data_IF_788505928352
#
_entry.id   IF_788505928352
#
_cell.length_a   1.000
_cell.length_b   1.000
_cell.length_c   1.000
_cell.angle_alpha   90.00
_cell.angle_beta   90.00
_cell.angle_gamma   90.00
#
_symmetry.space_group_name_H-M   'P 1'
#
loop_
_entity.id
_entity.type
_entity.pdbx_description
1 polymer ?
#
# COMPACT_ATOMS: atom_id res chain seq x y z
N UNK A 1 7.03 -14.07 -18.68
CA UNK A 1 5.91 -14.79 -17.86
C UNK A 1 5.63 -15.89 -18.45
N UNK A 2 6.20 -16.99 -17.11
CA UNK A 2 6.63 -18.32 -17.46
C UNK A 2 5.14 -19.46 -17.17
N UNK A 3 4.78 -20.41 -17.65
CA UNK A 3 3.81 -21.41 -17.84
C UNK A 3 4.14 -22.12 -16.52
N UNK A 4 3.10 -22.73 -15.64
CA UNK A 4 3.66 -23.91 -14.55
C UNK A 4 4.61 -24.70 -14.83
N UNK A 5 4.34 -25.31 -15.84
CA UNK A 5 5.48 -25.93 -16.38
C UNK A 5 6.49 -25.76 -16.56
N UNK A 6 7.00 -24.70 -17.61
CA UNK A 6 8.24 -24.23 -17.47
C UNK A 6 8.55 -23.90 -16.37
N UNK A 7 8.21 -23.31 -15.49
CA UNK A 7 8.41 -23.07 -14.12
C UNK A 7 9.23 -23.79 -13.18
N UNK A 8 8.38 -25.16 -13.55
CA UNK A 8 8.65 -26.35 -12.92
C UNK A 8 9.76 -26.64 -13.30
N UNK A 9 9.76 -26.84 -14.67
CA UNK A 9 11.52 -27.52 -15.40
C UNK A 9 12.66 -26.75 -15.42
N UNK A 10 12.33 -25.35 -15.08
CA UNK A 10 13.20 -24.13 -15.18
C UNK A 10 13.63 -23.19 -13.70
N UNK A 11 13.15 -24.06 -12.50
CA UNK A 11 13.17 -23.57 -11.01
C UNK A 11 14.17 -22.81 -10.48
N UNK A 12 15.35 -23.51 -10.98
CA UNK A 12 16.51 -22.81 -10.56
C UNK A 12 16.87 -21.48 -11.02
N UNK A 13 16.26 -21.08 -12.33
CA UNK A 13 16.65 -20.29 -13.21
C UNK A 13 15.56 -18.94 -12.71
N UNK A 14 13.97 -19.26 -12.66
CA UNK A 14 12.86 -18.90 -11.90
C UNK A 14 13.54 -18.10 -10.72
N UNK A 15 14.51 -18.97 -9.87
CA UNK A 15 14.87 -18.64 -8.85
C UNK A 15 15.97 -17.36 -8.97
N UNK A 16 16.76 -17.81 -9.92
CA UNK A 16 17.97 -17.32 -10.18
C UNK A 16 17.60 -15.50 -10.59
N UNK A 17 16.45 -15.71 -11.20
CA UNK A 17 16.41 -13.99 -11.83
C UNK A 17 14.97 -13.15 -10.79
N UNK A 18 14.75 -14.19 -9.71
CA UNK A 18 13.70 -13.45 -8.78
C UNK A 18 14.87 -12.94 -7.80
N UNK A 19 16.29 -13.84 -7.51
CA UNK A 19 17.35 -12.51 -7.01
C UNK A 19 18.34 -11.57 -7.15
N UNK A 20 18.33 -11.60 -8.83
CA UNK A 20 18.79 -10.45 -9.64
C UNK A 20 17.86 -9.01 -9.17
N UNK A 21 16.50 -9.23 -9.02
CA UNK A 21 15.35 -8.77 -8.39
C UNK A 21 14.69 -8.23 -9.33
N UNK A 22 14.28 -8.98 -10.33
CA UNK A 22 13.35 -9.48 -11.59
C UNK A 22 12.18 -10.12 -10.87
N UNK A 23 11.18 -10.00 -10.69
CA UNK A 23 9.91 -10.51 -10.47
C UNK A 23 9.88 -11.47 -11.27
N UNK A 24 9.26 -13.03 -10.83
CA UNK A 24 9.26 -13.83 -11.88
C UNK A 24 7.62 -14.47 -12.23
N UNK A 25 6.55 -13.98 -12.94
CA UNK A 25 5.14 -14.35 -13.22
C UNK A 25 4.80 -15.74 -13.50
N UNK A 26 4.46 -16.35 -13.08
CA UNK A 26 3.61 -17.55 -13.14
C UNK A 26 2.52 -18.30 -13.46
N UNK A 27 2.17 -18.49 -14.62
CA UNK A 27 0.71 -18.70 -14.95
C UNK A 27 -0.24 -18.04 -15.79
N UNK A 28 -1.19 -18.21 -16.32
CA UNK A 28 -2.11 -17.19 -16.81
C UNK A 28 -3.37 -16.80 -16.24
N UNK A 29 -3.94 -18.25 -15.22
CA UNK A 29 -4.87 -18.19 -14.26
C UNK A 29 -4.99 -18.29 -13.48
N UNK A 30 -5.06 -17.43 -12.83
CA UNK A 30 -4.42 -17.02 -10.82
C UNK A 30 -2.95 -17.01 -11.08
N UNK A 31 -2.65 -15.87 -11.28
CA UNK A 31 -1.02 -15.38 -11.71
C UNK A 31 -0.43 -15.61 -10.19
N UNK A 32 0.73 -16.39 -9.80
CA UNK A 32 1.50 -16.61 -9.32
C UNK A 32 2.87 -16.05 -9.43
N UNK A 33 3.43 -15.21 -7.83
CA UNK A 33 4.58 -13.89 -8.37
C UNK A 33 5.80 -14.34 -7.32
N UNK A 34 6.91 -14.48 -8.06
CA UNK A 34 8.09 -14.92 -7.01
C UNK A 34 9.45 -14.00 -7.46
N UNK A 35 9.44 -13.98 -5.91
CA UNK A 35 10.65 -12.72 -5.71
C UNK A 35 11.27 -13.33 -4.80
N UNK A 36 12.77 -12.26 -4.66
CA UNK A 36 13.64 -13.05 -3.27
C UNK A 36 12.93 -12.54 -1.98
N UNK A 37 13.34 -13.49 -1.15
CA UNK A 37 12.90 -13.21 0.15
C UNK A 37 13.67 -11.68 0.73
N UNK A 38 14.50 -11.08 0.55
CA UNK A 38 14.95 -9.65 0.62
C UNK A 38 13.92 -8.61 0.29
N UNK A 39 13.55 -8.62 -0.84
CA UNK A 39 12.63 -8.15 -1.34
C UNK A 39 11.14 -7.78 -0.75
N UNK A 40 10.94 -8.91 -0.96
CA UNK A 40 9.59 -9.64 0.11
C UNK A 40 9.28 -9.03 1.81
N UNK A 41 10.86 -9.38 2.30
CA UNK A 41 10.51 -8.52 3.53
C UNK A 41 10.94 -6.80 3.50
N UNK A 42 11.60 -6.53 2.78
CA UNK A 42 11.67 -5.13 2.45
C UNK A 42 9.76 -4.59 2.98
N UNK A 43 9.23 -4.89 1.96
CA UNK A 43 7.61 -4.53 1.52
C UNK A 43 6.99 -5.16 2.62
N UNK A 44 7.49 -6.12 3.51
CA UNK A 44 6.78 -6.90 4.69
C UNK A 44 6.69 -5.66 5.97
N UNK A 45 8.30 -5.40 5.81
CA UNK A 45 8.49 -4.41 7.24
C UNK A 45 7.88 -2.91 7.29
N UNK A 46 7.54 -2.88 6.29
CA UNK A 46 5.81 -1.91 5.83
C UNK A 46 5.95 -0.47 5.80
N UNK A 47 5.64 0.27 4.67
CA UNK A 47 5.54 1.56 4.89
C UNK A 47 4.72 1.83 6.34
N UNK A 48 4.87 2.27 7.07
CA UNK A 48 4.69 2.50 8.56
C UNK A 48 3.88 3.69 8.10
N UNK A 49 2.41 3.28 8.04
CA UNK A 49 1.68 4.42 7.54
C UNK A 49 1.33 5.83 7.90
N UNK A 50 2.13 5.78 9.31
CA UNK A 50 2.07 6.87 9.99
C UNK A 50 3.35 7.65 9.81
N UNK A 51 4.21 6.77 9.80
CA UNK A 51 5.79 7.09 9.42
C UNK A 51 6.03 7.98 8.01
N UNK A 52 5.37 7.17 7.14
CA UNK A 52 5.13 7.70 5.62
C UNK A 52 4.79 8.94 5.70
N UNK A 53 3.20 9.24 6.54
CA UNK A 53 2.87 10.40 6.48
C UNK A 53 3.19 11.69 6.97
N UNK A 54 3.84 11.10 8.26
CA UNK A 54 5.41 12.02 8.83
C UNK A 54 6.52 12.70 7.27
N UNK A 55 6.85 11.81 7.14
CA UNK A 55 7.99 12.11 6.20
C UNK A 55 7.24 12.66 4.68
N UNK A 56 6.62 12.11 4.14
CA UNK A 56 5.40 12.56 3.23
C UNK A 56 5.01 13.80 3.30
N UNK A 57 4.61 14.60 4.43
CA UNK A 57 3.79 15.50 5.06
C UNK A 57 4.51 16.72 4.63
N UNK A 58 3.84 18.12 3.75
CA UNK A 58 4.70 19.51 3.14
C UNK A 58 5.01 19.61 4.44
N UNK A 59 6.19 20.08 4.40
CA UNK A 59 6.50 20.97 5.67
C UNK A 59 7.14 22.49 4.88
N UNK A 60 6.40 23.03 6.02
CA UNK A 60 6.67 24.76 5.92
C UNK A 60 5.54 25.49 5.06
N UNK A 61 4.54 24.27 4.79
CA UNK A 61 3.67 25.33 4.68
C UNK A 61 2.15 26.11 5.56
N UNK A 62 2.66 27.33 5.70
CA UNK A 62 1.56 27.99 6.02
C UNK A 62 0.18 27.79 6.27
N UNK A 63 -0.39 26.71 6.59
CA UNK A 63 -1.94 26.44 7.03
C UNK A 63 -2.94 28.03 8.14
N UNK A 64 -3.63 27.88 7.05
CA UNK A 64 -4.79 28.75 7.58
C UNK A 64 -5.36 27.68 8.59
N UNK A 65 -5.26 27.86 9.67
CA UNK A 65 -6.10 27.22 11.11
C UNK A 65 -7.23 27.88 11.47
N UNK A 66 -8.56 26.72 11.00
CA UNK A 66 -10.04 27.16 11.03
C UNK A 66 -10.08 28.07 12.40
N UNK A 67 -11.00 28.95 12.36
CA UNK A 67 -11.21 29.44 14.37
C UNK A 67 -11.88 28.58 14.78
N UNK A 68 -10.98 28.84 16.27
CA UNK A 68 -11.89 27.73 17.28
C UNK A 68 -12.94 28.49 18.09
N UNK A 69 -12.98 29.50 17.17
CA UNK A 69 -15.28 30.13 17.08
C UNK A 69 -15.61 29.43 16.62
N UNK A 70 -15.78 28.83 15.22
CA UNK A 70 -16.73 28.36 14.38
C UNK A 70 -17.36 27.12 15.15
N UNK A 71 -18.63 27.40 15.67
CA UNK A 71 -19.54 26.07 15.30
C UNK A 71 -18.79 24.74 14.45
N UNK A 72 -18.06 23.72 14.26
CA UNK A 72 -17.98 22.80 13.60
C UNK A 72 -19.46 21.93 14.14
N UNK A 73 -20.25 22.03 13.00
CA UNK A 73 -21.47 20.95 13.35
C UNK A 73 -20.75 19.57 13.13
N UNK A 74 -21.50 18.80 14.11
CA UNK A 74 -21.31 17.11 14.02
C UNK A 74 -21.54 16.75 12.51
N UNK A 75 -20.17 15.96 12.41
CA UNK A 75 -20.16 15.66 11.23
C UNK A 75 -21.16 13.57 11.22
N UNK A 76 -21.30 13.40 12.50
CA UNK A 76 -22.22 12.34 12.33
C UNK A 76 -23.53 12.65 12.76
N UNK A 77 -24.36 14.10 12.97
CA UNK A 77 -25.26 14.43 12.81
C UNK A 77 -26.33 14.09 11.31
N UNK A 78 -27.15 13.60 12.01
CA UNK A 78 -28.56 13.26 10.63
C UNK A 78 -29.64 13.90 10.91
N UNK A 79 -30.08 13.84 10.07
CA UNK A 79 -31.19 15.18 10.15
C UNK A 79 -32.09 15.52 11.25
N UNK A 80 -32.54 14.48 11.25
CA UNK A 80 -33.51 14.24 11.99
C UNK A 80 -33.46 14.92 13.63
N UNK A 81 -32.11 15.31 13.74
CA UNK A 81 -32.09 15.48 14.91
C UNK A 81 -32.55 17.30 15.44
N UNK A 82 -32.50 18.00 14.17
CA UNK A 82 -32.35 19.26 13.64
C UNK A 82 -33.96 19.76 13.99
N UNK A 83 -35.27 18.50 14.45
CA UNK A 83 -36.06 19.14 14.16
C UNK A 83 -36.49 19.70 15.56
N UNK A 84 -36.27 19.50 16.59
CA UNK A 84 -36.52 19.12 18.05
C UNK A 84 -35.84 20.28 19.16
N UNK A 85 -35.31 21.72 18.65
CA UNK A 85 -34.91 22.86 19.25
C UNK A 85 -35.67 24.01 18.83
#
# INVERSE_FOLDING_TARGET
MWSVQDAKSKLSEVLRLARSGKPQVIGTQDPCVVISAAAYSQDLEGVHLGQFLVDSAPKGIAMDLPSRKSRRGDPFATDDDTAAA
#
